data_IF_178939129732
#
_entry.id   IF_178939129732
#
_cell.length_a   1.000
_cell.length_b   1.000
_cell.length_c   1.000
_cell.angle_alpha   90.00
_cell.angle_beta   90.00
_cell.angle_gamma   90.00
#
_symmetry.space_group_name_H-M   'P 1'
#
loop_
_entity.id
_entity.type
_entity.pdbx_description
1 polymer ?
#
# COMPACT_ATOMS: atom_id res chain seq x y z
N UNK A 1 -26.15 -8.16 12.43
CA UNK A 1 -24.61 -8.03 11.98
C UNK A 1 -24.73 -7.73 10.55
N UNK A 2 -24.00 -6.94 9.68
CA UNK A 2 -24.27 -6.67 7.97
C UNK A 2 -23.38 -7.72 7.58
N UNK A 3 -24.00 -8.90 6.52
CA UNK A 3 -23.19 -9.84 5.71
C UNK A 3 -21.91 -9.02 5.48
N UNK A 4 -20.74 -9.54 5.49
CA UNK A 4 -19.61 -9.32 5.01
C UNK A 4 -19.57 -9.65 3.49
N UNK A 5 -19.64 -8.39 2.62
CA UNK A 5 -19.56 -8.92 1.56
C UNK A 5 -18.34 -7.89 0.58
N UNK A 6 -18.48 -8.14 -0.87
CA UNK A 6 -17.08 -7.07 -1.64
C UNK A 6 -17.74 -6.00 -1.21
N UNK A 7 -18.79 -5.53 -1.46
CA UNK A 7 -19.47 -4.11 -1.89
C UNK A 7 -19.10 -3.47 -0.57
N UNK A 8 -19.34 -4.00 0.85
CA UNK A 8 -19.18 -3.38 2.02
C UNK A 8 -17.74 -3.37 2.25
N UNK A 9 -17.01 -4.27 2.07
CA UNK A 9 -15.54 -4.09 1.73
C UNK A 9 -14.80 -2.79 0.93
N UNK A 10 -14.98 -2.88 -0.16
CA UNK A 10 -15.06 -1.38 -0.84
C UNK A 10 -15.07 -0.12 -0.53
N UNK A 11 -16.50 -0.26 0.36
CA UNK A 11 -17.18 1.13 0.71
C UNK A 11 -16.85 1.42 2.35
N UNK A 12 -16.56 0.19 2.66
CA UNK A 12 -16.47 0.67 4.31
C UNK A 12 -14.93 1.08 5.03
N UNK A 13 -14.98 2.15 5.77
CA UNK A 13 -13.74 2.57 6.07
C UNK A 13 -12.93 1.93 7.39
N UNK A 14 -13.57 0.73 8.05
CA UNK A 14 -13.42 0.07 8.86
C UNK A 14 -13.17 -1.47 8.35
N UNK A 15 -13.37 -1.48 6.94
CA UNK A 15 -13.48 -3.09 6.51
C UNK A 15 -12.76 -2.79 5.16
N UNK A 16 -12.03 -2.25 5.19
CA UNK A 16 -10.86 -1.54 3.89
C UNK A 16 -10.28 -3.76 3.68
N UNK A 17 -10.02 -3.68 2.09
CA UNK A 17 -10.26 -4.87 1.67
C UNK A 17 -9.01 -5.49 2.67
N UNK A 18 -9.54 -7.00 3.36
CA UNK A 18 -9.32 -7.71 4.30
C UNK A 18 -7.91 -8.36 4.51
N UNK A 19 -7.01 -7.84 5.41
CA UNK A 19 -5.36 -8.34 4.78
C UNK A 19 -4.85 -9.33 4.50
N UNK A 20 -5.67 -10.38 4.35
CA UNK A 20 -5.39 -11.30 3.40
C UNK A 20 -6.23 -11.32 1.98
N UNK A 21 -6.96 -10.14 1.37
CA UNK A 21 -6.80 -10.26 0.36
C UNK A 21 -6.14 -9.22 -0.27
N UNK A 22 -5.86 -8.34 0.39
CA UNK A 22 -4.31 -7.01 0.24
C UNK A 22 -3.55 -8.15 -0.33
N UNK A 23 -3.02 -9.00 0.54
CA UNK A 23 -1.81 -9.70 0.16
C UNK A 23 -2.04 -9.88 -1.16
N UNK A 24 -2.66 -11.14 -1.53
CA UNK A 24 -2.79 -11.39 -3.11
C UNK A 24 -2.75 -10.47 -4.09
N UNK A 25 -3.17 -8.79 -3.36
CA UNK A 25 -3.04 -8.26 -4.89
C UNK A 25 -1.48 -7.54 -4.81
N UNK A 26 -1.17 -7.53 -3.58
CA UNK A 26 0.68 -6.89 -3.23
C UNK A 26 1.40 -8.03 -3.92
N UNK A 27 1.22 -9.21 -3.65
CA UNK A 27 2.08 -10.13 -4.62
C UNK A 27 1.51 -10.95 -6.02
N UNK A 28 0.17 -10.37 -6.23
CA UNK A 28 0.60 -10.52 -7.78
C UNK A 28 1.11 -9.00 -8.20
N UNK A 29 1.24 -7.93 -7.63
CA UNK A 29 1.98 -6.36 -8.68
C UNK A 29 3.07 -6.73 -8.12
N UNK A 30 3.55 -7.06 -7.18
CA UNK A 30 5.06 -7.85 -7.37
C UNK A 30 5.32 -8.35 -8.15
N UNK A 31 4.67 -9.51 -8.65
CA UNK A 31 5.01 -10.33 -9.51
C UNK A 31 5.19 -9.75 -10.82
N UNK A 32 4.16 -8.76 -10.74
CA UNK A 32 4.30 -7.65 -12.31
C UNK A 32 5.49 -6.99 -12.12
N UNK A 33 5.82 -6.09 -11.22
CA UNK A 33 7.32 -5.84 -11.20
C UNK A 33 8.23 -6.33 -11.74
N UNK A 34 8.42 -7.73 -10.61
CA UNK A 34 9.35 -8.96 -11.06
C UNK A 34 9.82 -9.22 -12.37
N UNK A 35 9.16 -9.23 -13.34
CA UNK A 35 9.17 -9.28 -14.51
C UNK A 35 9.84 -7.92 -15.58
N UNK A 36 9.60 -6.82 -14.81
CA UNK A 36 10.28 -5.47 -15.44
C UNK A 36 11.65 -4.57 -14.64
N UNK A 37 11.82 -5.15 -13.16
CA UNK A 37 12.95 -4.63 -12.20
C UNK A 37 13.42 -5.62 -11.53
N UNK A 38 14.54 -6.04 -11.38
CA UNK A 38 15.65 -7.58 -11.37
C UNK A 38 15.41 -7.36 -9.77
N UNK A 39 15.26 -6.26 -9.09
CA UNK A 39 15.06 -5.78 -7.52
C UNK A 39 14.40 -5.42 -6.85
N UNK A 40 13.24 -6.33 -6.62
CA UNK A 40 11.97 -6.20 -6.30
C UNK A 40 11.54 -7.20 -4.83
N UNK A 41 11.15 -6.67 -3.61
CA UNK A 41 10.77 -6.84 -2.61
C UNK A 41 9.39 -7.30 -1.67
N UNK A 42 8.60 -7.70 -1.50
CA UNK A 42 7.48 -7.25 -0.78
C UNK A 42 7.40 -7.08 1.08
N UNK A 43 6.54 -6.39 1.53
CA UNK A 43 6.97 -5.92 3.31
C UNK A 43 7.94 -5.91 3.37
N UNK A 44 9.19 -4.71 2.43
CA UNK A 44 10.73 -4.68 2.95
C UNK A 44 10.81 -3.54 4.21
N UNK A 45 11.79 -3.84 5.31
CA UNK A 45 11.77 -2.97 6.05
C UNK A 45 12.30 -1.69 5.75
N UNK A 46 11.65 -0.30 5.90
CA UNK A 46 11.86 1.17 5.74
C UNK A 46 12.83 1.43 6.42
N UNK A 47 14.36 2.33 5.58
CA UNK A 47 15.03 2.27 6.04
C UNK A 47 14.88 4.13 6.74
N UNK A 48 15.28 4.02 8.18
CA UNK A 48 15.02 5.30 8.87
C UNK A 48 16.09 5.86 8.24
N UNK A 49 15.23 7.59 7.77
CA UNK A 49 15.96 8.30 7.31
C UNK A 49 15.99 9.50 8.09
N UNK A 50 17.29 9.50 8.71
CA UNK A 50 17.39 10.48 9.57
C UNK A 50 17.23 11.75 9.27
N UNK A 51 16.60 12.80 10.15
CA UNK A 51 16.02 14.15 9.63
C UNK A 51 15.20 14.30 8.74
N UNK A 52 14.67 13.16 8.06
CA UNK A 52 13.54 13.53 6.83
C UNK A 52 12.14 13.34 7.58
N UNK A 53 11.07 13.91 7.50
CA UNK A 53 9.69 13.43 7.53
C UNK A 53 9.18 12.86 6.53
N UNK A 54 8.80 11.34 6.53
CA UNK A 54 8.05 10.70 5.44
C UNK A 54 7.10 11.37 5.50
N UNK A 55 6.32 11.61 4.84
CA UNK A 55 4.47 11.63 4.50
C UNK A 55 4.30 10.58 4.01
N UNK A 56 3.67 9.89 5.05
CA UNK A 56 3.01 8.44 4.49
C UNK A 56 3.49 7.16 5.83
N UNK A 57 3.70 6.62 5.36
CA UNK A 57 4.16 4.95 6.72
C UNK A 57 5.24 5.62 7.56
N UNK A 58 5.22 5.74 8.84
CA UNK A 58 6.52 6.30 9.61
C UNK A 58 6.46 5.61 10.91
N UNK A 59 7.34 5.11 11.49
CA UNK A 59 7.77 4.66 13.00
C UNK A 59 8.64 3.80 12.65
N UNK A 60 9.17 2.91 13.71
CA UNK A 60 9.78 2.18 13.42
C UNK A 60 9.19 0.67 13.27
N UNK A 61 9.89 0.03 12.67
CA UNK A 61 9.27 -1.50 11.67
C UNK A 61 7.69 -0.64 10.31
N UNK A 62 8.32 0.57 10.48
CA UNK A 62 7.30 0.72 9.03
C UNK A 62 7.92 -0.02 7.50
N UNK A 63 6.94 -0.89 7.38
CA UNK A 63 6.90 -2.06 5.94
C UNK A 63 5.47 -1.68 4.90
N UNK A 64 6.59 -0.96 3.73
CA UNK A 64 5.32 -0.89 2.34
C UNK A 64 5.23 -1.81 2.00
N UNK A 65 4.36 -2.15 1.08
CA UNK A 65 3.87 -3.71 0.64
C UNK A 65 4.53 -3.61 -0.58
N UNK A 66 4.96 -3.59 -1.04
CA UNK A 66 6.46 -3.83 -2.40
C UNK A 66 7.08 -2.73 -2.37
N UNK A 67 8.63 -2.75 -2.38
CA UNK A 67 10.18 -1.86 -2.95
C UNK A 67 10.72 -2.64 -4.68
N UNK A 68 10.84 -1.75 -5.05
CA UNK A 68 11.29 -2.23 -6.21
C UNK A 68 12.40 -1.13 -6.82
N UNK A 69 13.64 -1.31 -7.02
CA UNK A 69 14.64 -0.63 -7.56
C UNK A 69 14.94 0.00 -9.16
N UNK A 70 14.84 1.36 -9.31
CA UNK A 70 15.32 1.39 -10.81
C UNK A 70 13.43 2.18 -11.09
N UNK A 71 12.52 2.36 -10.35
CA UNK A 71 11.19 2.52 -11.24
C UNK A 71 11.36 4.00 -11.90
N UNK A 72 11.68 4.96 -11.12
CA UNK A 72 11.56 6.37 -11.48
C UNK A 72 13.44 6.46 -12.03
N UNK A 73 13.86 6.06 -11.12
CA UNK A 73 15.30 6.93 -11.29
C UNK A 73 16.44 5.69 -11.03
N UNK A 74 17.23 5.01 -11.92
CA UNK A 74 18.27 4.21 -12.14
C UNK A 74 19.10 4.39 -10.54
N UNK A 75 19.12 3.19 -10.23
CA UNK A 75 19.94 2.62 -8.62
C UNK A 75 18.90 3.14 -7.25
N UNK A 76 17.83 3.83 -7.60
CA UNK A 76 16.93 4.68 -6.42
C UNK A 76 15.64 3.56 -6.11
N UNK A 77 15.14 3.44 -4.46
CA UNK A 77 14.44 2.39 -4.66
C UNK A 77 12.92 3.27 -4.61
N UNK A 78 11.65 3.01 -5.53
CA UNK A 78 10.67 3.40 -4.96
C UNK A 78 9.70 2.09 -3.52
N UNK A 79 9.01 3.05 -3.42
CA UNK A 79 7.83 1.81 -2.28
C UNK A 79 6.47 2.28 -2.81
N UNK A 80 6.08 1.43 -2.54
CA UNK A 80 4.72 1.42 -2.80
C UNK A 80 3.61 0.78 -1.85
N UNK A 81 2.61 1.44 -1.49
CA UNK A 81 1.18 1.03 -0.91
C UNK A 81 0.02 0.55 -1.68
N UNK A 82 -0.19 -0.37 -1.54
CA UNK A 82 -0.86 -0.98 -2.75
C UNK A 82 -2.29 -1.38 -1.50
N UNK A 83 -3.52 -0.54 -2.18
CA UNK A 83 -4.89 -0.12 -2.14
C UNK A 83 -5.45 -0.49 -2.98
N UNK A 84 -6.79 -1.06 -2.75
CA UNK A 84 -8.29 -1.30 -3.74
C UNK A 84 -9.12 -0.61 -2.62
N UNK A 85 -9.85 0.63 -3.10
CA UNK A 85 -11.05 1.34 -2.84
C UNK A 85 -12.19 1.75 -3.44
N UNK A 86 -13.55 2.22 -3.42
CA UNK A 86 -14.07 2.67 -3.94
C UNK A 86 -14.36 3.91 -4.08
N UNK A 87 -13.95 4.96 -4.67
CA UNK A 87 -13.84 5.82 -5.03
C UNK A 87 -15.01 6.97 -4.74
N UNK A 88 -15.99 5.78 -5.02
CA UNK A 88 -17.57 6.80 -5.28
C UNK A 88 -18.26 6.79 -4.11
N UNK A 89 -17.52 5.58 -3.17
CA UNK A 89 -17.98 5.64 -1.80
C UNK A 89 -18.18 6.89 -0.58
N UNK A 90 -19.33 6.91 -0.23
CA UNK A 90 -19.26 8.08 0.48
C UNK A 90 -18.74 8.51 1.77
N UNK A 91 -18.17 6.91 2.03
CA UNK A 91 -16.76 7.17 2.94
C UNK A 91 -15.82 7.85 2.65
N UNK A 92 -15.39 8.01 1.34
CA UNK A 92 -14.25 7.89 0.69
C UNK A 92 -14.19 9.70 0.36
N UNK A 93 -15.79 10.09 0.24
CA UNK A 93 -15.92 11.63 0.10
C UNK A 93 -15.32 13.13 0.70
N UNK A 94 -15.55 12.04 2.20
CA UNK A 94 -14.86 13.05 3.38
C UNK A 94 -13.43 12.41 3.54
N UNK A 95 -12.39 12.71 3.14
CA UNK A 95 -10.90 12.60 3.82
C UNK A 95 -10.01 13.42 3.24
N UNK A 96 -9.88 14.81 2.64
CA UNK A 96 -8.54 15.16 3.07
C UNK A 96 -8.20 15.63 4.55
N UNK A 97 -8.32 14.52 5.29
CA UNK A 97 -7.47 14.73 6.57
C UNK A 97 -6.89 13.71 7.06
N UNK A 98 -5.51 13.66 7.13
CA UNK A 98 -4.64 13.02 7.75
C UNK A 98 -4.45 11.53 8.08
N UNK A 99 -3.59 11.55 6.73
CA UNK A 99 -2.79 10.06 7.21
C UNK A 99 -2.58 10.09 8.67
N UNK A 100 -2.94 8.71 9.23
CA UNK A 100 -2.13 7.88 9.99
C UNK A 100 -0.52 7.95 9.48
#
# INVERSE_FOLDING_TARGET
MPMYDVNHALNCKKGDFVTIRRNNVRDFEAGLLAKVHADVETEPQLQLIAGKTINGLAGDNARPDVQARGVWSPAQNAYFDIRVSNTDAETQKITRQKLC
#
